data_IF_968241373775
#
_entry.id   IF_968241373775
#
_cell.length_a   1.000
_cell.length_b   1.000
_cell.length_c   1.000
_cell.angle_alpha   90.00
_cell.angle_beta   90.00
_cell.angle_gamma   90.00
#
_symmetry.space_group_name_H-M   'P 1'
#
loop_
_entity.id
_entity.type
_entity.pdbx_description
1 polymer ?
#
# COMPACT_ATOMS: atom_id res chain seq x y z
N UNK A 1 -7.94 -45.16 12.01
CA UNK A 1 -8.62 -44.00 11.81
C UNK A 1 -8.63 -43.11 12.86
N UNK A 2 -7.48 -42.02 13.04
CA UNK A 2 -8.13 -40.75 14.38
C UNK A 2 -8.08 -39.69 13.65
N UNK A 3 -9.47 -39.19 13.66
CA UNK A 3 -9.59 -37.59 13.50
C UNK A 3 -9.46 -37.01 14.34
N UNK A 4 -8.06 -36.33 14.04
CA UNK A 4 -7.17 -35.54 15.10
C UNK A 4 -7.39 -34.03 14.51
N UNK A 5 -7.90 -33.51 15.24
CA UNK A 5 -7.85 -31.72 14.97
C UNK A 5 -7.19 -30.88 14.05
N UNK A 6 -8.00 -30.55 13.16
CA UNK A 6 -7.60 -29.52 12.31
C UNK A 6 -7.82 -27.99 12.92
N UNK A 7 -8.43 -27.91 14.55
CA UNK A 7 -9.02 -26.95 14.93
C UNK A 7 -7.38 -26.27 15.38
N UNK A 8 -6.12 -27.10 15.66
CA UNK A 8 -5.10 -26.91 16.17
C UNK A 8 -3.92 -26.29 15.66
N UNK A 9 -4.17 -26.76 14.18
CA UNK A 9 -3.14 -25.90 13.26
C UNK A 9 -3.67 -24.49 12.85
N UNK A 10 -4.87 -24.54 13.23
CA UNK A 10 -5.49 -22.92 12.89
C UNK A 10 -5.19 -21.47 13.54
N UNK A 11 -4.65 -22.36 14.96
CA UNK A 11 -4.69 -21.60 16.10
C UNK A 11 -2.95 -21.99 16.12
N UNK A 12 -2.13 -22.60 15.68
CA UNK A 12 -1.07 -22.49 15.58
C UNK A 12 -0.37 -21.48 14.59
N UNK A 13 -0.56 -21.35 13.40
CA UNK A 13 -0.86 -20.50 12.19
C UNK A 13 -1.11 -19.01 13.24
N UNK A 14 -1.71 -18.29 13.73
CA UNK A 14 -1.70 -17.48 14.96
C UNK A 14 -0.59 -16.83 15.64
N UNK A 15 0.03 -17.83 16.42
CA UNK A 15 0.97 -17.70 17.05
C UNK A 15 2.50 -17.67 16.29
N UNK A 16 2.31 -17.36 14.81
CA UNK A 16 3.96 -17.35 14.32
C UNK A 16 4.02 -15.86 13.96
N UNK A 17 5.61 -16.37 14.67
CA UNK A 17 6.30 -14.97 14.41
C UNK A 17 6.55 -14.39 13.60
N UNK A 18 6.41 -15.64 12.52
CA UNK A 18 6.55 -14.68 11.11
C UNK A 18 5.38 -13.72 10.53
N UNK A 19 4.93 -13.41 11.22
CA UNK A 19 3.52 -12.33 10.92
C UNK A 19 4.14 -11.21 11.71
N UNK A 20 4.74 -11.02 12.27
CA UNK A 20 5.70 -9.29 12.96
C UNK A 20 6.66 -9.26 12.02
N UNK A 21 7.71 -10.13 11.09
CA UNK A 21 8.43 -9.87 9.83
C UNK A 21 7.92 -8.72 9.19
N UNK A 22 6.28 -8.71 8.74
CA UNK A 22 5.89 -7.96 7.52
C UNK A 22 5.91 -6.49 7.99
N UNK A 23 6.02 -6.02 9.13
CA UNK A 23 6.04 -4.75 9.69
C UNK A 23 7.70 -4.32 9.30
N UNK A 24 8.11 -5.49 10.07
CA UNK A 24 10.01 -5.30 9.70
C UNK A 24 10.35 -4.69 8.30
N UNK A 25 9.99 -5.54 7.25
CA UNK A 25 9.98 -5.49 5.81
C UNK A 25 9.77 -3.85 5.51
N UNK A 26 8.92 -3.52 5.48
CA UNK A 26 9.09 -1.72 5.24
C UNK A 26 9.35 -0.78 6.07
N UNK A 27 9.54 -1.17 7.39
CA UNK A 27 10.38 -0.54 8.47
C UNK A 27 10.96 0.99 7.69
N UNK A 28 11.86 0.75 6.54
CA UNK A 28 12.40 2.01 6.43
C UNK A 28 11.37 3.35 5.39
N UNK A 29 10.70 2.46 4.38
CA UNK A 29 9.77 2.92 3.60
C UNK A 29 8.01 3.57 4.38
N UNK A 30 8.36 3.03 5.29
CA UNK A 30 7.19 3.47 6.64
C UNK A 30 7.53 4.98 7.11
N UNK A 31 9.03 4.41 7.54
CA UNK A 31 9.78 5.95 8.11
C UNK A 31 9.94 7.73 7.32
N UNK A 32 10.07 7.15 5.87
CA UNK A 32 9.94 7.85 4.80
C UNK A 32 8.70 8.84 4.09
N UNK A 33 7.59 7.48 4.72
CA UNK A 33 6.45 8.14 4.51
C UNK A 33 6.04 9.07 5.37
N UNK A 34 6.09 8.65 6.84
CA UNK A 34 5.94 9.82 7.69
C UNK A 34 6.63 11.25 7.91
N UNK A 35 8.08 10.95 7.30
CA UNK A 35 8.97 12.64 6.89
C UNK A 35 7.97 13.30 6.03
N UNK A 36 7.55 12.20 4.77
CA UNK A 36 6.49 12.62 3.28
C UNK A 36 5.00 13.50 4.42
N UNK A 37 4.97 12.95 5.10
CA UNK A 37 3.50 13.55 5.83
C UNK A 37 3.54 14.91 6.30
N UNK A 38 4.66 14.59 7.65
CA UNK A 38 5.41 15.62 8.25
C UNK A 38 5.33 16.83 7.44
N UNK A 39 6.21 17.00 6.36
CA UNK A 39 6.64 17.87 5.20
C UNK A 39 5.33 18.72 5.26
N UNK A 40 4.13 17.65 4.15
CA UNK A 40 3.12 17.77 3.39
C UNK A 40 2.41 19.10 4.61
N UNK A 41 1.95 18.58 5.82
CA UNK A 41 1.40 19.39 6.72
C UNK A 41 1.99 20.53 6.81
N UNK A 42 3.34 20.59 7.35
CA UNK A 42 4.11 21.92 7.36
C UNK A 42 3.52 22.64 6.36
N UNK A 43 3.64 22.30 5.10
CA UNK A 43 3.57 23.27 3.54
C UNK A 43 2.26 23.38 4.17
N UNK A 44 1.56 22.95 4.26
CA UNK A 44 -0.18 23.53 4.23
C UNK A 44 -0.33 24.11 5.60
N UNK A 45 0.27 24.15 6.25
CA UNK A 45 0.11 24.95 7.87
C UNK A 45 0.60 26.24 7.58
N UNK A 46 2.05 26.27 6.98
CA UNK A 46 2.53 27.45 7.13
C UNK A 46 2.81 27.50 5.74
N UNK A 47 2.65 28.83 5.32
CA UNK A 47 2.91 29.75 3.96
C UNK A 47 4.07 30.03 3.53
N UNK A 48 4.35 28.98 3.21
CA UNK A 48 6.18 29.07 3.11
C UNK A 48 6.25 29.36 1.72
N UNK A 49 6.74 30.63 0.75
CA UNK A 49 6.63 31.11 -0.05
C UNK A 49 7.97 31.17 -0.66
N UNK A 50 8.49 30.74 -0.08
CA UNK A 50 10.85 30.50 -0.25
C UNK A 50 11.21 30.04 -1.25
N UNK A 51 11.90 29.90 -2.49
CA UNK A 51 12.16 28.90 -3.71
C UNK A 51 12.77 28.15 -2.94
N UNK A 52 13.26 28.11 -2.00
CA UNK A 52 14.28 26.66 -1.12
C UNK A 52 13.42 25.36 -1.15
N UNK A 53 12.29 25.67 -0.65
CA UNK A 53 11.33 24.57 -0.50
C UNK A 53 10.97 24.11 -1.76
N UNK A 54 11.00 24.75 -2.74
CA UNK A 54 10.79 24.02 -4.35
C UNK A 54 11.71 22.71 -4.76
N UNK A 55 13.09 23.40 -4.32
CA UNK A 55 14.30 22.25 -3.99
C UNK A 55 13.86 21.19 -3.17
N UNK A 56 13.65 20.90 -2.07
CA UNK A 56 13.27 20.24 -1.21
C UNK A 56 12.15 19.06 -1.72
N UNK A 57 10.57 20.10 -1.81
CA UNK A 57 9.74 19.82 -2.83
C UNK A 57 10.72 18.18 -3.90
N UNK A 58 11.22 18.66 -4.77
CA UNK A 58 12.15 17.59 -5.44
C UNK A 58 13.02 17.01 -4.77
N UNK A 59 13.36 16.97 -3.82
CA UNK A 59 14.26 15.73 -3.46
C UNK A 59 13.38 14.53 -2.34
N UNK A 60 12.32 15.80 -2.45
CA UNK A 60 11.13 14.53 -1.67
C UNK A 60 10.68 13.98 -1.99
N UNK A 61 10.29 14.29 -3.54
CA UNK A 61 9.86 13.43 -4.76
C UNK A 61 10.62 12.31 -4.90
N UNK A 62 11.75 12.83 -5.03
CA UNK A 62 12.89 11.90 -5.64
C UNK A 62 12.74 10.21 -4.47
N UNK A 63 12.54 10.84 -3.16
CA UNK A 63 13.15 10.18 -2.45
C UNK A 63 11.58 9.02 -2.28
N UNK A 64 10.31 9.86 -2.24
CA UNK A 64 9.09 8.75 -2.46
C UNK A 64 8.95 7.64 -4.02
N UNK A 65 9.81 8.32 -4.45
CA UNK A 65 10.09 7.25 -5.97
C UNK A 65 10.88 6.29 -5.65
N UNK A 66 12.18 6.33 -5.21
CA UNK A 66 12.89 5.60 -4.64
C UNK A 66 12.26 4.18 -3.99
N UNK A 67 11.52 4.77 -2.79
CA UNK A 67 10.98 4.46 -1.75
C UNK A 67 9.98 3.18 -2.34
N UNK A 68 9.26 3.53 -3.44
CA UNK A 68 8.42 2.84 -4.26
C UNK A 68 8.85 2.03 -5.03
N UNK A 69 9.83 2.32 -5.63
CA UNK A 69 10.46 1.25 -6.50
C UNK A 69 11.42 -0.23 -5.57
N UNK A 70 11.61 0.54 -3.82
CA UNK A 70 11.64 -0.82 -3.18
C UNK A 70 10.38 -1.14 -2.87
N UNK A 71 9.50 -0.70 -2.58
CA UNK A 71 8.38 -1.66 -1.88
C UNK A 71 7.81 -2.54 -3.05
N UNK A 72 8.14 -2.02 -4.22
CA UNK A 72 7.26 -2.89 -5.57
C UNK A 72 8.58 -4.17 -5.31
N UNK A 73 10.10 -4.38 -5.39
CA UNK A 73 10.83 -5.10 -5.60
C UNK A 73 10.33 -5.96 -3.92
N UNK A 74 10.50 -5.82 -2.57
CA UNK A 74 9.89 -6.62 -2.16
C UNK A 74 8.74 -7.24 -2.20
N UNK A 75 7.90 -6.70 -2.75
CA UNK A 75 6.32 -6.87 -2.66
C UNK A 75 6.65 -8.21 -4.02
N UNK A 76 7.52 -7.90 -5.27
CA UNK A 76 7.72 -9.00 -5.92
C UNK A 76 8.32 -10.10 -5.60
N UNK A 77 9.08 -10.13 -4.71
CA UNK A 77 9.91 -11.01 -4.08
C UNK A 77 9.67 -12.01 -3.01
N UNK A 78 8.74 -11.47 -2.38
CA UNK A 78 7.62 -12.00 -1.64
C UNK A 78 6.32 -12.66 -2.14
N UNK A 79 5.84 -12.04 -3.27
CA UNK A 79 5.09 -13.07 -4.05
C UNK A 79 5.36 -13.98 -4.42
N UNK A 80 6.79 -14.07 -4.80
CA UNK A 80 7.65 -15.24 -5.69
C UNK A 80 7.85 -16.42 -4.85
N UNK A 81 8.19 -16.22 -3.60
CA UNK A 81 8.47 -16.74 -2.13
C UNK A 81 6.65 -17.76 -2.45
N UNK A 82 5.87 -16.79 -1.70
CA UNK A 82 4.38 -17.52 -1.48
C UNK A 82 3.87 -18.61 -2.79
N UNK A 83 4.03 -18.14 -3.69
CA UNK A 83 4.04 -18.40 -4.96
C UNK A 83 4.59 -20.36 -5.06
N UNK A 84 5.86 -20.30 -4.68
CA UNK A 84 6.32 -21.19 -4.55
C UNK A 84 6.21 -22.94 -3.45
N UNK A 85 5.73 -22.06 -1.98
CA UNK A 85 5.29 -22.64 -1.16
C UNK A 85 3.79 -23.02 -1.41
N UNK A 86 2.72 -21.99 -2.39
CA UNK A 86 1.45 -22.50 -3.02
C UNK A 86 1.44 -24.05 -3.59
N UNK A 87 2.23 -23.84 -5.00
CA UNK A 87 2.32 -24.52 -5.70
C UNK A 87 2.41 -26.13 -4.94
N UNK A 88 3.23 -25.91 -3.98
CA UNK A 88 3.57 -27.02 -2.80
C UNK A 88 2.61 -27.14 -1.84
N UNK A 89 1.20 -26.93 -1.72
CA UNK A 89 0.07 -27.08 -1.20
C UNK A 89 -0.94 -27.30 -1.25
N UNK A 90 -1.75 -27.95 -1.56
CA UNK A 90 -3.17 -28.48 -2.34
C UNK A 90 -4.20 -27.41 -1.36
N UNK A 91 -4.47 -26.37 -1.59
CA UNK A 91 -5.27 -25.32 -0.86
C UNK A 91 -6.50 -25.14 -2.09
N UNK A 92 -6.72 -26.15 -3.49
CA UNK A 92 -7.94 -25.42 -4.30
C UNK A 92 -9.39 -24.79 -4.31
N UNK A 93 -9.65 -25.81 -2.80
CA UNK A 93 -11.47 -26.19 -2.33
C UNK A 93 -12.18 -25.20 -1.86
N UNK A 94 -11.71 -23.93 -1.53
CA UNK A 94 -12.49 -23.01 -0.99
C UNK A 94 -13.33 -21.58 -1.16
N UNK A 95 -14.27 -22.15 -1.97
CA UNK A 95 -15.24 -21.36 -2.14
C UNK A 95 -15.90 -20.41 -3.08
N UNK A 96 -15.74 -20.70 -4.35
CA UNK A 96 -15.74 -19.75 -5.71
C UNK A 96 -17.29 -18.70 -5.61
N UNK A 97 -18.56 -18.87 -4.86
CA UNK A 97 -19.25 -17.73 -4.46
C UNK A 97 -19.11 -17.14 -3.52
N UNK A 98 -18.37 -16.96 -2.36
CA UNK A 98 -17.60 -16.53 -1.66
C UNK A 98 -16.86 -15.57 -1.87
N UNK A 99 -15.74 -15.79 -3.31
CA UNK A 99 -15.06 -14.87 -3.76
C UNK A 99 -15.72 -13.72 -4.54
N UNK A 100 -16.83 -14.15 -5.28
CA UNK A 100 -17.13 -12.97 -6.05
C UNK A 100 -18.01 -11.59 -4.97
N UNK A 101 -18.20 -12.22 -4.07
CA UNK A 101 -18.91 -11.18 -2.93
C UNK A 101 -18.42 -10.42 -2.88
N UNK A 102 -16.72 -10.84 -2.24
CA UNK A 102 -15.71 -10.64 -1.32
C UNK A 102 -15.04 -9.39 -2.75
N UNK A 103 -14.82 -9.61 -4.09
CA UNK A 103 -14.14 -9.12 -4.72
C UNK A 103 -15.27 -7.66 -5.24
N UNK A 104 -16.04 -8.01 -5.02
CA UNK A 104 -17.32 -6.79 -5.37
C UNK A 104 -16.88 -5.70 -4.23
N UNK A 105 -17.30 -6.38 -3.04
CA UNK A 105 -16.98 -5.65 -2.04
C UNK A 105 -15.32 -4.82 -1.58
N UNK A 106 -14.69 -5.83 -2.19
CA UNK A 106 -12.97 -5.12 -2.35
C UNK A 106 -12.89 -3.69 -3.20
N UNK A 107 -14.15 -4.30 -4.66
CA UNK A 107 -13.66 -2.89 -5.49
C UNK A 107 -14.50 -1.93 -4.92
N UNK A 108 -15.71 -1.99 -4.39
CA UNK A 108 -16.56 -1.11 -4.10
C UNK A 108 -15.77 0.07 -2.22
N UNK A 109 -14.94 -0.50 -1.76
CA UNK A 109 -13.55 -0.05 -0.84
C UNK A 109 -12.74 0.64 -2.01
N UNK A 110 -12.12 0.21 -2.83
CA UNK A 110 -11.24 1.03 -3.64
C UNK A 110 -11.96 2.34 -4.35
N UNK A 111 -12.85 2.15 -4.91
CA UNK A 111 -13.66 3.43 -5.13
C UNK A 111 -14.05 4.17 -4.02
N UNK A 112 -14.75 4.09 -2.73
CA UNK A 112 -14.95 4.62 -1.91
C UNK A 112 -13.59 5.55 -1.53
N UNK A 113 -12.36 5.12 -1.50
CA UNK A 113 -10.79 5.54 -1.33
C UNK A 113 -10.61 6.28 -2.13
N UNK A 114 -10.81 5.94 -3.76
CA UNK A 114 -10.43 6.78 -4.39
C UNK A 114 -11.34 8.09 -4.24
N UNK A 115 -12.26 8.30 -4.16
CA UNK A 115 -13.04 9.61 -3.89
C UNK A 115 -12.78 10.03 -2.65
N UNK A 116 -12.18 9.82 -1.41
CA UNK A 116 -11.78 10.00 -0.42
C UNK A 116 -10.41 11.16 -0.70
N UNK A 117 -9.89 10.47 -1.36
CA UNK A 117 -7.95 10.58 -2.09
C UNK A 117 -8.39 11.54 -2.25
N UNK A 118 -9.09 11.61 -3.68
CA UNK A 118 -9.46 12.68 -4.59
C UNK A 118 -9.57 13.99 -3.93
N UNK A 119 -10.73 14.05 -3.02
CA UNK A 119 -10.70 15.22 -2.13
C UNK A 119 -9.51 15.56 -1.45
N UNK A 120 -8.80 14.91 -0.53
CA UNK A 120 -7.52 15.27 0.10
C UNK A 120 -6.69 15.51 -1.05
N UNK A 121 -6.30 15.21 -2.31
CA UNK A 121 -5.38 15.97 -2.98
C UNK A 121 -5.97 17.30 -3.39
N UNK A 122 -7.08 17.74 -3.81
CA UNK A 122 -7.84 18.78 -4.27
C UNK A 122 -7.42 19.58 -3.31
N UNK A 123 -8.22 19.56 -2.29
CA UNK A 123 -7.65 20.43 -1.05
C UNK A 123 -6.31 20.83 -0.58
N UNK A 124 -5.37 20.13 -0.66
CA UNK A 124 -4.01 19.91 -0.65
C UNK A 124 -3.22 21.09 -1.37
N UNK A 125 -3.72 20.42 -2.56
CA UNK A 125 -3.20 20.97 -4.12
C UNK A 125 -3.58 22.30 -4.08
N UNK A 126 -4.52 23.04 -3.50
CA UNK A 126 -4.87 24.24 -3.56
C UNK A 126 -4.12 25.18 -2.52
N UNK A 127 -4.08 24.76 -1.54
CA UNK A 127 -3.16 25.63 -0.26
C UNK A 127 -1.55 25.67 -0.50
N UNK A 128 -0.88 24.34 -0.86
CA UNK A 128 0.47 23.91 -1.23
C UNK A 128 0.88 24.50 -2.18
N UNK A 129 1.78 25.91 -2.22
CA UNK A 129 2.09 26.54 -3.43
C UNK A 129 3.42 25.12 -4.40
N UNK A 130 4.13 24.93 -3.93
CA UNK A 130 5.41 23.70 -4.17
C UNK A 130 4.71 21.97 -3.91
N UNK A 131 3.77 21.41 -4.81
CA UNK A 131 3.13 20.27 -5.00
C UNK A 131 3.50 19.31 -5.49
N UNK A 132 4.51 19.53 -6.34
CA UNK A 132 4.79 18.27 -7.04
C UNK A 132 5.28 17.08 -6.66
N UNK A 133 5.85 16.74 -5.13
CA UNK A 133 6.30 15.60 -4.35
C UNK A 133 4.43 14.89 -4.17
N UNK A 134 3.48 16.19 -4.13
CA UNK A 134 2.20 15.72 -3.83
C UNK A 134 1.37 15.29 -5.03
N UNK A 135 1.81 15.42 -6.31
CA UNK A 135 1.17 15.23 -7.32
C UNK A 135 1.97 14.13 -7.26
N UNK A 136 3.27 13.36 -7.39
CA UNK A 136 3.82 12.52 -8.00
C UNK A 136 3.30 11.30 -6.67
N UNK A 137 3.03 11.60 -5.88
CA UNK A 137 2.45 10.74 -4.94
C UNK A 137 1.36 10.03 -4.63
N UNK A 138 -0.03 10.90 -5.67
CA UNK A 138 -1.45 10.82 -5.33
C UNK A 138 -1.13 9.92 -7.07
N UNK A 139 -0.34 10.37 -7.80
CA UNK A 139 -0.27 9.44 -9.61
C UNK A 139 -0.16 7.96 -8.83
N UNK A 140 1.32 7.94 -8.31
CA UNK A 140 1.68 6.42 -7.58
C UNK A 140 0.77 5.50 -7.11
N UNK A 141 -0.28 6.50 -5.96
CA UNK A 141 -1.42 5.74 -5.68
C UNK A 141 -1.99 5.24 -6.18
N UNK A 142 -2.80 6.03 -7.36
CA UNK A 142 -3.96 6.25 -8.27
C UNK A 142 -3.34 4.36 -9.02
N UNK A 143 -2.00 4.65 -9.64
CA UNK A 143 -1.95 3.79 -10.72
C UNK A 143 -1.98 2.34 -10.05
N UNK A 144 -1.50 2.49 -8.27
CA UNK A 144 -1.43 1.04 -7.97
C UNK A 144 -3.03 0.54 -7.82
N UNK A 145 -4.03 2.03 -7.67
CA UNK A 145 -5.39 1.30 -7.05
C UNK A 145 -5.86 0.39 -8.60
N UNK A 146 -5.58 1.36 -9.98
CA UNK A 146 -6.01 0.96 -11.46
C UNK A 146 -5.46 -0.35 -11.58
N UNK A 147 -4.24 -0.82 -10.87
CA UNK A 147 -3.22 -2.27 -10.74
C UNK A 147 -4.01 -3.43 -10.00
N UNK A 148 -4.65 -2.64 -8.77
CA UNK A 148 -5.13 -3.52 -8.18
C UNK A 148 -7.04 -3.98 -8.44
N UNK A 149 -7.29 -2.76 -9.18
CA UNK A 149 -8.64 -3.23 -10.03
C UNK A 149 -8.50 -4.44 -11.15
N UNK A 150 -7.61 -4.14 -11.86
CA UNK A 150 -7.50 -4.65 -13.01
C UNK A 150 -6.84 -6.30 -12.71
N UNK A 151 -6.33 -6.67 -11.58
CA UNK A 151 -5.95 -7.99 -11.01
C UNK A 151 -7.10 -8.24 -10.12
N UNK A 152 -8.54 -8.14 -9.43
CA UNK A 152 -9.40 -7.91 -9.27
C UNK A 152 -10.53 -8.42 -9.73
N UNK A 153 -10.95 -7.83 -10.86
CA UNK A 153 -11.79 -7.94 -11.96
C UNK A 153 -11.00 -9.32 -13.05
N UNK A 154 -9.81 -9.62 -13.37
CA UNK A 154 -8.91 -10.50 -13.74
C UNK A 154 -9.33 -12.17 -12.65
#
# INVERSE_FOLDING_TARGET
MKKGNCKKSIFARVNDPSKSKGLDIFRKEIVFLNLFLIYIFSMAIFDIGDPIFECIDYIIAIVLLVCFISMIVKVVNEFHFLKGECENGNFAFLNEKAVFSFKLFAFLILIAGVIIIFFVYTYLSGIIKYDFSLKLFFFIFYSVIVYLIMKILN
#
